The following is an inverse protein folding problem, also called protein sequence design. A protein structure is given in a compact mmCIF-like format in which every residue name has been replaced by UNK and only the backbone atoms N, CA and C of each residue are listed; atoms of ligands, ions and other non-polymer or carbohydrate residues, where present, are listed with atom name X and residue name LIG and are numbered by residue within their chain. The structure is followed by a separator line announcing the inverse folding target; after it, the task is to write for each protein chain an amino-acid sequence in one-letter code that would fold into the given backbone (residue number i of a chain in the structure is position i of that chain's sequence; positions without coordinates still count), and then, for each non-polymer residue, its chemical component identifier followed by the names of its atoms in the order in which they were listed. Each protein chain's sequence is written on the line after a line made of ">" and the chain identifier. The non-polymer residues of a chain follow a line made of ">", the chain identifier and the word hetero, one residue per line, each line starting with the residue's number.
data_IF_813037427258
#
_entry.id   IF_813037427258
#
_cell.length_a   1.000
_cell.length_b   1.000
_cell.length_c   1.000
_cell.angle_alpha   90.00
_cell.angle_beta   90.00
_cell.angle_gamma   90.00
#
_symmetry.space_group_name_H-M   'P 1'
#
loop_
_entity.id
_entity.type
_entity.pdbx_description
1 polymer ?
#
# COMPACT_ATOMS: atom_id res chain seq x y z
N UNK A 1 -11.17 15.58 -6.76
CA UNK A 1 -9.78 15.23 -5.59
C UNK A 1 -8.67 13.97 -5.89
N UNK A 2 -7.29 14.82 -6.15
CA UNK A 2 -6.10 13.47 -6.46
C UNK A 2 -6.28 13.38 -5.19
N UNK A 3 -6.48 12.08 -4.98
CA UNK A 3 -6.17 11.42 -3.46
C UNK A 3 -4.89 11.13 -3.50
N UNK A 4 -4.09 11.38 -2.47
CA UNK A 4 -2.80 11.27 -2.08
C UNK A 4 -2.80 9.81 -1.99
N UNK A 5 -1.56 8.95 -2.46
CA UNK A 5 -0.88 7.21 -2.39
C UNK A 5 -0.84 7.49 -0.76
N UNK A 6 -0.01 8.32 0.16
CA UNK A 6 0.13 8.05 1.48
C UNK A 6 -1.10 8.50 2.28
N UNK A 7 -2.20 8.74 1.53
CA UNK A 7 -3.59 8.64 2.50
C UNK A 7 -4.34 7.31 2.40
N UNK A 8 -4.12 6.58 0.99
CA UNK A 8 -4.82 5.79 0.85
C UNK A 8 -3.87 4.40 1.42
N UNK A 9 -2.83 4.67 1.46
CA UNK A 9 -2.12 3.22 2.00
C UNK A 9 -2.30 3.66 3.52
N UNK A 10 -2.54 4.82 3.90
CA UNK A 10 -2.52 4.77 5.51
C UNK A 10 -3.77 4.17 6.06
N UNK A 11 -5.13 4.31 4.58
CA UNK A 11 -6.30 4.01 5.80
C UNK A 11 -6.28 2.19 4.89
N UNK A 12 -5.72 1.87 4.19
CA UNK A 12 -5.27 0.28 3.66
C UNK A 12 -5.25 -0.39 5.20
N UNK A 13 -3.90 0.39 5.95
CA UNK A 13 -3.08 -0.03 6.52
C UNK A 13 -4.25 -0.39 8.42
N UNK A 14 -5.00 0.83 8.32
CA UNK A 14 -5.83 1.14 9.83
C UNK A 14 -6.99 0.07 8.99
N UNK A 15 -7.66 0.33 8.37
CA UNK A 15 -8.74 -0.34 8.13
C UNK A 15 -8.40 -2.03 8.36
N UNK A 16 -7.46 -2.41 8.31
CA UNK A 16 -7.19 -4.21 8.28
C UNK A 16 -6.73 -4.10 9.80
N UNK A 17 -6.28 -3.84 10.56
CA UNK A 17 -5.57 -2.85 11.74
C UNK A 17 -5.89 -2.41 13.07
N UNK A 18 -6.73 -2.43 13.07
CA UNK A 18 -8.11 -1.51 14.29
C UNK A 18 -7.66 -1.45 15.72
N UNK A 19 -6.53 -2.40 15.80
CA UNK A 19 -5.55 -2.82 17.31
C UNK A 19 -4.12 -2.12 16.74
N UNK A 20 -3.87 -1.68 15.72
CA UNK A 20 -2.43 -1.54 16.12
C UNK A 20 -1.26 -2.38 16.45
N UNK A 21 -1.53 -3.60 15.81
CA UNK A 21 -0.68 -4.80 16.23
C UNK A 21 0.94 -4.57 15.58
N UNK A 22 1.56 -5.04 15.82
CA UNK A 22 2.60 -5.15 15.45
C UNK A 22 3.18 -5.57 14.30
N UNK A 23 2.34 -5.37 12.97
CA UNK A 23 2.27 -6.28 11.92
C UNK A 23 2.79 -5.64 10.33
N UNK A 24 2.95 -6.67 9.31
CA UNK A 24 2.77 -6.26 8.30
C UNK A 24 1.47 -6.91 7.65
N UNK A 25 1.19 -5.71 6.85
CA UNK A 25 -0.12 -6.26 5.59
C UNK A 25 0.43 -6.30 4.40
N UNK A 26 0.12 -7.70 3.65
CA UNK A 26 0.78 -7.55 2.15
C UNK A 26 -0.67 -7.77 1.44
N UNK A 27 -1.07 -6.93 0.60
CA UNK A 27 -2.18 -6.52 -0.46
C UNK A 27 -1.82 -7.09 -1.65
N UNK A 28 -2.49 -7.79 -2.56
CA UNK A 28 -1.65 -8.72 -3.75
C UNK A 28 -2.60 -8.65 -4.38
N UNK A 29 -2.68 -7.60 -6.05
CA UNK A 29 -3.68 -7.83 -7.02
C UNK A 29 -3.10 -9.14 -7.98
N UNK A 30 -4.31 -9.68 -8.17
CA UNK A 30 -3.94 -11.14 -8.85
C UNK A 30 -4.32 -11.12 -10.28
N UNK A 31 -4.74 -10.07 -10.99
CA UNK A 31 -4.72 -10.32 -12.33
C UNK A 31 -6.30 -10.59 -12.73
N UNK A 32 -7.05 -10.87 -12.07
CA UNK A 32 -8.21 -11.68 -12.00
C UNK A 32 -8.75 -9.82 -12.66
N UNK A 33 -9.83 -10.66 -13.70
CA UNK A 33 -10.61 -9.39 -14.13
C UNK A 33 -12.30 -9.94 -14.34
N UNK A 34 -12.42 -10.99 -13.89
CA UNK A 34 -14.11 -11.17 -14.36
C UNK A 34 -15.23 -10.93 -13.02
N UNK A 35 -16.01 -10.31 -12.71
CA UNK A 35 -16.80 -10.09 -11.92
C UNK A 35 -17.38 -10.55 -10.88
N UNK A 36 -16.94 -12.17 -10.82
CA UNK A 36 -17.64 -13.07 -10.12
C UNK A 36 -16.41 -12.95 -8.66
N UNK A 37 -15.43 -13.14 -9.26
CA UNK A 37 -13.86 -13.32 -7.99
C UNK A 37 -13.48 -12.28 -7.51
N UNK A 38 -13.15 -12.05 -6.40
CA UNK A 38 -11.95 -11.03 -5.81
C UNK A 38 -11.02 -11.06 -6.39
N UNK A 39 -10.60 -10.14 -6.90
CA UNK A 39 -9.15 -10.16 -7.59
C UNK A 39 -7.63 -9.44 -6.59
N UNK A 40 -8.36 -8.81 -4.66
CA UNK A 40 -7.98 -9.09 -4.51
C UNK A 40 -7.30 -10.12 -3.33
N UNK A 41 -5.98 -10.37 -2.97
CA UNK A 41 -5.55 -11.29 -1.41
C UNK A 41 -4.97 -10.17 -0.53
N UNK A 42 -5.48 -10.43 0.31
CA UNK A 42 -4.88 -9.63 1.94
C UNK A 42 -4.19 -11.08 2.73
N UNK A 43 -3.10 -10.34 3.43
CA UNK A 43 -2.01 -11.56 4.47
C UNK A 43 -1.47 -10.55 5.32
N UNK A 44 -1.70 -10.89 6.84
CA UNK A 44 -0.96 -10.17 7.59
C UNK A 44 0.26 -11.34 8.16
N UNK A 45 1.13 -10.74 8.98
CA UNK A 45 2.07 -11.53 9.79
C UNK A 45 2.53 -10.84 10.68
N UNK A 46 3.08 -11.16 11.48
CA UNK A 46 3.59 -10.45 13.01
C UNK A 46 5.35 -10.35 12.55
N UNK A 47 5.27 -8.85 13.01
CA UNK A 47 6.96 -8.66 12.75
C UNK A 47 7.85 -8.07 14.07
N UNK A 48 9.11 -9.33 13.78
CA UNK A 48 10.05 -8.58 14.72
C UNK A 48 9.77 -7.47 15.37
N UNK A 49 10.19 -7.30 16.83
CA UNK A 49 10.02 -5.90 17.64
C UNK A 49 11.34 -4.93 16.73
N UNK A 50 12.39 -5.00 16.53
CA UNK A 50 12.94 -4.06 15.77
C UNK A 50 12.60 -3.57 13.54
N UNK A 51 12.03 -4.15 13.68
CA UNK A 51 11.25 -3.81 11.99
C UNK A 51 10.21 -2.74 12.38
N UNK A 52 9.99 -1.98 11.41
CA UNK A 52 9.24 -0.91 11.57
C UNK A 52 7.72 -2.14 10.72
N UNK A 53 6.57 -1.15 11.11
CA UNK A 53 5.47 -1.84 10.49
C UNK A 53 5.42 -1.36 9.81
N UNK A 54 4.98 -1.92 8.81
CA UNK A 54 4.42 -1.78 6.64
C UNK A 54 3.41 -2.55 6.56
N UNK A 55 3.13 -1.69 5.63
CA UNK A 55 2.17 -2.25 3.95
C UNK A 55 2.75 -2.16 2.89
N UNK A 56 2.56 -3.37 2.07
CA UNK A 56 2.67 -3.52 0.59
C UNK A 56 1.63 -4.09 -0.25
N UNK A 57 2.24 -3.57 -0.79
CA UNK A 57 1.06 -3.24 -2.74
C UNK A 57 1.83 -4.25 -3.45
N UNK A 58 1.67 -5.63 -4.12
CA UNK A 58 1.43 -5.79 -4.80
C UNK A 58 1.03 -5.84 -6.26
N UNK A 59 1.33 -5.77 -7.47
CA UNK A 59 0.81 -6.12 -8.95
C UNK A 59 1.35 -7.03 -9.04
N UNK A 60 0.63 -8.29 -9.09
CA UNK A 60 1.17 -9.79 -9.36
C UNK A 60 1.47 -9.81 -10.68
N UNK A 61 0.80 -9.12 -12.02
CA UNK A 61 0.72 -9.37 -13.16
C UNK A 61 1.96 -8.54 -13.95
N UNK A 62 1.85 -7.70 -12.88
CA UNK A 62 3.06 -6.81 -13.53
C UNK A 62 4.71 -7.33 -12.87
N UNK A 63 4.77 -7.85 -12.24
CA UNK A 63 5.73 -8.43 -11.02
C UNK A 63 6.21 -7.22 -10.64
N UNK A 64 5.58 -6.09 -9.55
CA UNK A 64 5.96 -4.77 -9.56
C UNK A 64 5.63 -4.84 -7.69
N UNK A 65 6.20 -4.69 -6.97
CA UNK A 65 5.90 -4.04 -5.81
C UNK A 65 6.39 -2.73 -4.89
N UNK A 66 5.66 -2.05 -3.91
CA UNK A 66 5.57 -1.02 -3.27
C UNK A 66 5.41 -1.12 -2.17
N UNK A 67 6.32 -1.07 -0.55
CA UNK A 67 6.03 -1.38 0.81
C UNK A 67 6.01 0.15 0.89
N UNK A 68 5.36 0.61 1.84
CA UNK A 68 5.40 1.73 2.61
C UNK A 68 5.75 1.20 3.83
N UNK A 69 6.66 2.26 4.95
CA UNK A 69 6.71 2.19 5.91
C UNK A 69 5.63 3.17 7.11
N UNK A 70 5.12 2.62 8.43
CA UNK A 70 3.92 3.08 8.81
C UNK A 70 5.25 3.85 10.45
N UNK A 71 4.91 5.30 10.57
CA UNK A 71 5.82 6.10 11.70
C UNK A 71 4.67 6.57 12.57
N UNK A 72 4.70 6.27 14.04
CA UNK A 72 4.12 6.86 14.83
C UNK A 72 4.37 8.62 14.97
N UNK A 73 3.45 9.39 15.18
CA UNK A 73 3.30 10.73 15.22
C UNK A 73 3.75 11.23 16.65
N UNK A 74 4.34 12.49 16.90
CA UNK A 74 3.86 12.85 18.02
C UNK A 74 2.74 13.63 18.96
N UNK A 75 2.07 14.03 17.75
CA UNK A 75 0.16 14.27 18.42
C UNK A 75 -0.82 13.01 18.52
N UNK A 76 0.41 12.15 18.58
CA UNK A 76 -0.77 10.50 18.42
C UNK A 76 -1.41 10.34 17.30
N UNK A 77 -1.06 8.86 16.69
CA UNK A 77 -1.34 8.37 15.58
C UNK A 77 -0.41 7.43 14.84
N UNK A 78 -0.75 7.79 13.86
CA UNK A 78 0.36 6.95 12.30
C UNK A 78 0.29 7.78 11.25
N UNK A 79 1.44 7.57 10.64
CA UNK A 79 1.41 7.82 9.11
C UNK A 79 2.75 7.25 8.27
N UNK A 80 2.57 7.83 6.92
CA UNK A 80 3.21 6.82 5.97
C UNK A 80 4.92 7.52 5.93
N UNK A 81 5.70 7.18 6.23
CA UNK A 81 7.45 8.09 5.76
C UNK A 81 6.99 8.19 4.20
N UNK A 82 7.83 9.70 3.71
CA UNK A 82 7.84 10.09 2.69
C UNK A 82 8.87 9.58 1.66
N UNK A 83 9.26 7.86 2.08
CA UNK A 83 9.73 7.16 1.00
C UNK A 83 9.20 5.89 1.01
N UNK A 84 8.90 5.15 0.09
CA UNK A 84 8.68 3.94 -0.09
C UNK A 84 9.80 3.15 -0.57
N UNK A 85 9.52 1.78 -0.91
CA UNK A 85 10.46 1.03 -1.70
C UNK A 85 9.80 0.47 -2.85
N UNK A 86 9.93 0.76 -3.64
CA UNK A 86 9.66 -0.18 -5.07
C UNK A 86 10.59 -1.26 -5.01
N UNK A 87 9.45 -2.44 -5.68
CA UNK A 87 10.48 -3.72 -6.22
C UNK A 87 9.70 -4.02 -7.94
N UNK A 88 10.55 -4.33 -8.61
CA UNK A 88 9.93 -4.96 -9.61
C UNK A 88 10.72 -6.80 -10.29
N UNK A 89 9.96 -6.97 -11.29
CA UNK A 89 10.36 -8.64 -11.56
C UNK A 89 11.89 -8.86 -11.90
N UNK A 90 12.74 -7.80 -12.06
CA UNK A 90 13.86 -7.92 -12.44
C UNK A 90 14.57 -8.28 -11.09
N UNK A 91 14.09 -7.94 -9.67
CA UNK A 91 15.10 -7.76 -8.91
C UNK A 91 15.46 -6.31 -8.78
N UNK A 92 15.24 -5.49 -9.14
CA UNK A 92 15.87 -4.07 -8.93
C UNK A 92 14.58 -3.57 -7.84
N UNK A 93 15.31 -3.02 -6.44
CA UNK A 93 14.89 -2.41 -5.53
C UNK A 93 15.39 -0.92 -5.47
N UNK A 94 13.95 0.52 -5.15
CA UNK A 94 14.95 1.29 -5.37
C UNK A 94 13.64 2.26 -4.71
N UNK A 95 14.61 2.91 -3.91
CA UNK A 95 13.83 4.11 -2.85
C UNK A 95 12.85 5.54 -3.31
N UNK A 96 12.24 5.57 -3.44
CA UNK A 96 11.10 6.39 -4.61
C UNK A 96 10.39 7.31 -2.67
N UNK A 97 10.71 8.67 -3.06
CA UNK A 97 10.65 9.70 -2.45
C UNK A 97 9.06 10.25 -2.59
N UNK A 98 8.24 10.55 -2.15
CA UNK A 98 6.05 10.42 -2.46
C UNK A 98 6.31 12.10 -2.13
N UNK A 99 7.16 13.13 -1.53
CA UNK A 99 7.19 14.59 -1.35
C UNK A 99 7.49 15.55 -2.67
N UNK A 100 7.76 14.82 -3.68
CA UNK A 100 8.22 15.76 -4.90
C UNK A 100 7.35 15.54 -5.60
N UNK A 101 6.63 16.71 -6.16
CA UNK A 101 5.58 17.00 -7.14
C UNK A 101 5.87 16.49 -8.22
N UNK A 102 7.27 16.14 -8.80
CA UNK A 102 7.15 15.59 -10.06
C UNK A 102 6.77 13.78 -10.05
N UNK A 103 6.79 12.94 -8.73
CA UNK A 103 6.46 11.69 -8.93
C UNK A 103 5.61 11.68 -8.68
N UNK A 104 3.82 12.65 -8.50
CA UNK A 104 2.71 12.46 -8.38
C UNK A 104 1.93 12.28 -9.85
N UNK A 105 3.36 13.27 -11.18
CA UNK A 105 2.63 13.04 -12.34
C UNK A 105 3.73 11.84 -12.88
N UNK A 106 4.47 10.76 -12.32
CA UNK A 106 4.61 9.51 -12.98
C UNK A 106 3.58 8.61 -13.13
N UNK A 107 3.86 7.81 -14.19
CA UNK A 107 2.54 6.39 -14.41
C UNK A 107 2.76 5.19 -13.47
N UNK A 108 4.07 5.16 -12.83
CA UNK A 108 4.10 4.39 -11.38
C UNK A 108 3.14 4.68 -10.39
N UNK A 109 3.57 5.96 -10.18
CA UNK A 109 2.41 6.53 -9.08
C UNK A 109 1.09 6.29 -9.35
N UNK A 110 0.81 7.08 -10.79
CA UNK A 110 -0.73 6.82 -10.56
C UNK A 110 -1.13 5.40 -10.65
N UNK A 111 -0.59 4.42 -11.19
CA UNK A 111 -0.84 3.20 -11.31
C UNK A 111 -0.52 2.62 -9.59
N UNK A 112 -0.13 3.08 -8.85
CA UNK A 112 -0.27 2.03 -7.29
C UNK A 112 -1.78 3.18 -6.72
N UNK A 113 -1.81 4.49 -7.12
CA UNK A 113 -2.96 5.43 -6.37
C UNK A 113 -4.32 4.37 -6.76
N UNK A 114 -4.25 4.19 -8.00
CA UNK A 114 -5.46 3.33 -8.60
C UNK A 114 -5.67 1.86 -7.84
N UNK A 115 -4.45 1.47 -8.29
CA UNK A 115 -4.52 -0.18 -7.23
C UNK A 115 -4.98 0.17 -5.60
N UNK A 116 -4.07 1.03 -4.77
CA UNK A 116 -4.74 1.51 -3.60
C UNK A 116 -6.30 1.96 -3.20
N UNK A 117 -6.68 2.77 -4.32
CA UNK A 117 -8.19 3.17 -4.66
C UNK A 117 -8.87 2.18 -4.45
N UNK A 118 -8.55 1.13 -5.89
CA UNK A 118 -9.74 0.20 -5.84
C UNK A 118 -9.47 -0.97 -4.72
N UNK A 119 -8.37 -1.12 -4.16
CA UNK A 119 -8.42 -2.14 -3.22
C UNK A 119 -9.25 -1.50 -1.80
N UNK A 120 -9.17 -0.36 -1.84
CA UNK A 120 -10.01 0.39 -0.41
C UNK A 120 -11.84 -0.03 -0.77
N UNK A 121 -11.90 0.36 -2.18
CA UNK A 121 -13.16 -0.08 -2.66
C UNK A 121 -13.93 -1.51 -2.23
N UNK A 122 -13.18 -2.49 -1.67
CA UNK A 122 -13.29 -3.65 -1.28
C UNK A 122 -14.41 -3.61 0.59
N UNK A 123 -13.83 -2.41 1.02
CA UNK A 123 -14.64 -1.69 2.05
C UNK A 123 -15.71 -0.95 2.32
N UNK A 124 -15.70 -0.59 1.24
CA UNK A 124 -16.89 0.22 1.05
C UNK A 124 -18.39 -0.10 1.09
N UNK A 125 -19.45 0.21 1.91
CA UNK A 125 -20.75 -0.46 1.87
C UNK A 125 -20.59 -0.73 0.20
N UNK A 126 -21.46 -1.78 -0.13
CA UNK A 126 -22.20 -1.79 -1.76
C UNK A 126 -23.77 -1.18 -1.33
N UNK A 127 -23.71 -0.49 -1.99
CA UNK A 127 -25.06 0.32 -2.22
C UNK A 127 -25.93 -0.34 -3.13
#
# INVERSE_FOLDING_TARGET
>A
MSQDLRELLLRLYLQNNPKIAHQIYIYSYLGITDAVHNPFQLVGADLPPNMKKSLVLQNIPAGEMLQAFITPIQSGGFEIENTVVYGNKTGVLANIGLDKGKIERSEKYQQFVQLADSMLRQFAPRV
#
